data_IF_876311236959
#
_entry.id   IF_876311236959
#
_cell.length_a   1.000
_cell.length_b   1.000
_cell.length_c   1.000
_cell.angle_alpha   90.00
_cell.angle_beta   90.00
_cell.angle_gamma   90.00
#
_symmetry.space_group_name_H-M   'P 1'
#
loop_
_entity.id
_entity.type
_entity.pdbx_description
1 polymer ?
#
# COMPACT_ATOMS: atom_id res chain seq x y z
N UNK A 1 -31.35 38.75 23.71
CA UNK A 1 -31.15 37.87 23.74
C UNK A 1 -30.49 37.18 22.51
N UNK A 2 -28.90 37.19 23.02
CA UNK A 2 -28.51 36.76 21.71
C UNK A 2 -28.63 34.89 21.61
N UNK A 3 -28.74 34.10 20.06
CA UNK A 3 -29.48 33.08 19.71
C UNK A 3 -28.28 32.67 20.13
N UNK A 4 -28.07 31.29 20.64
CA UNK A 4 -26.73 30.85 20.94
C UNK A 4 -26.77 29.99 19.30
N UNK A 5 -24.77 30.41 18.91
CA UNK A 5 -24.70 29.40 17.78
C UNK A 5 -24.89 27.68 18.05
N UNK A 6 -25.30 27.10 16.79
CA UNK A 6 -25.49 26.15 16.66
C UNK A 6 -24.77 24.91 15.27
N UNK A 7 -24.16 24.34 15.94
CA UNK A 7 -23.55 23.48 14.59
C UNK A 7 -24.54 22.70 13.72
N UNK A 8 -24.24 23.23 12.54
CA UNK A 8 -25.17 22.58 11.66
C UNK A 8 -24.49 21.70 10.41
N UNK A 9 -24.78 20.63 10.30
CA UNK A 9 -24.21 19.56 9.05
C UNK A 9 -24.58 20.22 7.63
N UNK A 10 -23.91 21.19 6.86
CA UNK A 10 -24.41 21.63 5.40
C UNK A 10 -24.46 20.41 4.58
N UNK A 11 -24.14 19.26 4.91
CA UNK A 11 -24.57 18.26 3.65
C UNK A 11 -25.93 17.45 4.19
N UNK A 12 -26.74 17.80 4.61
CA UNK A 12 -28.31 17.21 5.11
C UNK A 12 -28.87 18.32 5.14
N UNK A 13 -30.62 18.10 4.52
CA UNK A 13 -31.34 19.29 5.17
C UNK A 13 -31.86 19.56 6.38
N UNK A 14 -31.87 18.37 6.80
CA UNK A 14 -32.13 18.42 8.32
C UNK A 14 -31.39 19.03 9.39
N UNK A 15 -29.64 19.50 9.20
CA UNK A 15 -28.48 19.75 9.64
C UNK A 15 -27.95 18.83 10.52
N UNK A 16 -28.76 17.56 10.63
CA UNK A 16 -28.20 16.26 11.84
C UNK A 16 -27.04 15.48 11.02
N UNK A 17 -26.00 15.67 11.75
CA UNK A 17 -24.93 14.62 11.59
C UNK A 17 -24.96 13.24 11.58
N UNK A 18 -25.25 12.33 10.69
CA UNK A 18 -24.99 10.82 10.52
C UNK A 18 -24.03 10.15 9.73
N UNK A 19 -23.72 9.03 10.45
CA UNK A 19 -22.42 8.20 9.60
C UNK A 19 -23.21 7.95 8.03
N UNK A 20 -24.41 7.99 7.67
CA UNK A 20 -24.79 8.16 6.44
C UNK A 20 -24.68 9.53 5.60
N UNK A 21 -24.96 10.28 6.29
CA UNK A 21 -24.33 11.46 5.63
C UNK A 21 -23.13 11.97 5.83
N UNK A 22 -22.51 11.93 6.48
CA UNK A 22 -20.96 11.40 6.55
C UNK A 22 -20.04 11.05 5.17
N UNK A 23 -20.52 9.72 5.62
CA UNK A 23 -19.86 8.61 4.67
C UNK A 23 -19.45 8.55 3.42
N UNK A 24 -21.07 8.60 2.91
CA UNK A 24 -21.36 8.91 1.35
C UNK A 24 -20.34 9.82 0.68
N UNK A 25 -20.49 11.15 1.18
CA UNK A 25 -19.90 12.23 0.59
C UNK A 25 -18.44 12.32 0.74
N UNK A 26 -18.07 11.85 1.75
CA UNK A 26 -16.72 11.70 2.00
C UNK A 26 -15.84 10.38 1.35
N UNK A 27 -16.40 9.44 1.18
CA UNK A 27 -16.29 8.33 0.02
C UNK A 27 -15.86 8.65 -1.32
N UNK A 28 -17.19 9.93 -1.85
CA UNK A 28 -16.72 10.51 -3.21
C UNK A 28 -15.79 11.03 -3.71
N UNK A 29 -15.71 11.84 -2.43
CA UNK A 29 -14.24 12.78 -2.59
C UNK A 29 -13.11 11.97 -2.32
N UNK A 30 -13.02 11.24 -1.44
CA UNK A 30 -11.95 10.35 -1.67
C UNK A 30 -11.69 9.44 -2.71
N UNK A 31 -12.61 8.83 -3.43
CA UNK A 31 -12.57 8.43 -4.45
C UNK A 31 -12.70 9.46 -5.56
N UNK A 32 -12.71 10.08 -6.05
CA UNK A 32 -12.78 11.29 -7.22
C UNK A 32 -11.41 11.81 -6.63
N UNK A 33 -10.85 12.07 -5.74
CA UNK A 33 -9.67 12.30 -5.60
C UNK A 33 -8.72 11.37 -5.61
N UNK A 34 -9.06 10.33 -5.68
CA UNK A 34 -8.21 9.01 -6.63
C UNK A 34 -8.00 9.42 -7.84
N UNK A 35 -7.87 10.25 -8.90
CA UNK A 35 -6.83 10.65 -9.72
C UNK A 35 -5.97 10.02 -9.59
N UNK A 36 -5.47 8.59 -9.63
CA UNK A 36 -4.33 7.67 -9.57
C UNK A 36 -2.97 7.98 -8.82
N UNK A 37 -3.33 7.44 -7.30
CA UNK A 37 -2.41 6.74 -6.74
C UNK A 37 -2.20 5.52 -7.06
N UNK A 38 -2.28 5.16 -8.81
CA UNK A 38 -1.38 4.29 -9.23
C UNK A 38 0.16 4.36 -8.39
N UNK A 39 0.07 3.91 -7.89
CA UNK A 39 1.71 3.89 -6.96
C UNK A 39 2.35 3.60 -8.14
N UNK A 40 3.81 4.17 -8.23
CA UNK A 40 4.68 4.33 -9.33
C UNK A 40 5.33 2.44 -9.84
N UNK A 41 4.29 1.89 -9.03
CA UNK A 41 4.67 -0.02 -9.18
C UNK A 41 3.21 -0.67 -10.10
N UNK A 42 2.19 0.08 -10.42
CA UNK A 42 1.29 -0.47 -11.05
C UNK A 42 2.26 -1.25 -11.98
N UNK A 43 2.16 -2.53 -12.23
CA UNK A 43 2.68 -3.97 -12.87
C UNK A 43 1.95 -3.31 -14.48
N UNK A 44 1.90 -3.01 -15.67
CA UNK A 44 1.44 -3.25 -16.59
C UNK A 44 0.49 -4.21 -16.87
N UNK A 45 -1.00 -3.65 -17.14
CA UNK A 45 -2.32 -4.53 -17.03
C UNK A 45 -2.53 -5.88 -17.46
N UNK A 46 -1.10 -6.28 -17.98
CA UNK A 46 -1.09 -7.55 -18.59
C UNK A 46 0.00 -8.44 -17.93
N UNK A 47 0.89 -7.68 -17.44
CA UNK A 47 1.89 -8.93 -16.29
C UNK A 47 2.13 -9.63 -15.95
N UNK A 48 0.50 -10.11 -15.55
CA UNK A 48 -0.11 -11.12 -14.62
C UNK A 48 -0.78 -12.26 -15.42
N UNK A 49 -0.94 -12.25 -16.59
CA UNK A 49 -1.64 -13.07 -17.59
C UNK A 49 -0.52 -14.05 -18.15
N UNK A 50 0.17 -14.16 -18.07
CA UNK A 50 1.02 -15.19 -18.24
C UNK A 50 1.68 -15.69 -16.95
N UNK A 51 2.14 -15.55 -16.34
CA UNK A 51 2.48 -16.46 -14.56
C UNK A 51 1.45 -17.07 -14.07
N UNK A 52 0.07 -16.61 -14.80
CA UNK A 52 -0.96 -17.16 -13.75
C UNK A 52 -1.80 -18.65 -14.54
N UNK A 53 -1.40 -18.46 -16.16
CA UNK A 53 -1.28 -19.49 -17.21
C UNK A 53 0.03 -20.48 -17.12
N UNK A 54 0.65 -20.42 -16.17
CA UNK A 54 1.57 -21.71 -16.01
C UNK A 54 1.09 -22.42 -15.19
N UNK A 55 1.12 -23.99 -15.16
CA UNK A 55 1.14 -24.89 -14.80
C UNK A 55 2.34 -24.98 -13.63
N UNK A 56 2.22 -23.85 -12.49
CA UNK A 56 3.00 -23.86 -11.33
C UNK A 56 2.00 -23.86 -9.81
N UNK A 57 2.50 -24.57 -8.76
CA UNK A 57 2.25 -24.58 -7.59
C UNK A 57 1.36 -23.15 -7.33
N UNK A 58 0.11 -22.72 -6.83
CA UNK A 58 -0.61 -21.68 -6.41
C UNK A 58 0.88 -20.69 -5.65
N UNK A 59 1.26 -21.37 -4.54
CA UNK A 59 2.13 -20.64 -3.77
C UNK A 59 3.42 -20.06 -4.40
N UNK A 60 4.49 -20.49 -5.03
CA UNK A 60 5.11 -20.37 -6.34
C UNK A 60 4.21 -19.09 -6.89
N UNK A 61 3.43 -18.66 -7.58
CA UNK A 61 2.76 -17.65 -7.84
C UNK A 61 2.50 -16.57 -7.11
N UNK A 62 2.32 -17.08 -6.19
CA UNK A 62 1.66 -15.81 -5.13
C UNK A 62 3.00 -15.60 -4.53
N UNK A 63 3.75 -15.71 -4.38
CA UNK A 63 4.80 -15.36 -3.84
C UNK A 63 5.51 -14.49 -4.79
N UNK A 64 5.80 -14.92 -6.52
CA UNK A 64 6.43 -14.11 -7.19
C UNK A 64 5.22 -12.83 -7.27
N UNK A 65 3.86 -13.01 -7.12
CA UNK A 65 3.41 -11.66 -7.26
C UNK A 65 3.47 -10.70 -5.94
N UNK A 66 3.78 -11.32 -4.82
CA UNK A 66 3.88 -10.92 -3.19
C UNK A 66 5.64 -9.98 -3.74
N UNK A 67 5.97 -10.47 -4.48
CA UNK A 67 7.85 -9.78 -4.60
C UNK A 67 7.80 -8.77 -5.55
N UNK A 68 7.07 -8.81 -6.93
CA UNK A 68 6.87 -7.63 -7.68
C UNK A 68 5.93 -6.48 -6.69
N UNK A 69 5.14 -7.06 -6.28
CA UNK A 69 4.45 -5.97 -5.74
C UNK A 69 5.65 -5.11 -4.27
N UNK A 70 6.22 -5.38 -4.03
CA UNK A 70 7.15 -5.11 -3.02
C UNK A 70 6.81 -5.06 -1.61
N UNK A 71 5.41 -6.44 -1.31
CA UNK A 71 4.49 -6.36 -0.50
C UNK A 71 5.06 -6.79 1.20
N UNK A 72 6.42 -7.27 0.37
CA UNK A 72 7.33 -7.75 1.67
C UNK A 72 7.90 -6.56 2.36
N UNK A 73 7.77 -6.24 3.92
CA UNK A 73 7.86 -5.52 4.70
C UNK A 73 9.84 -5.87 4.62
N UNK A 74 10.78 -5.13 3.68
CA UNK A 74 12.21 -5.04 3.36
C UNK A 74 12.12 -2.84 4.02
N UNK A 75 13.43 -2.94 4.42
CA UNK A 75 13.56 -1.50 5.36
C UNK A 75 13.28 -0.36 4.47
N UNK A 76 13.29 -0.85 2.86
CA UNK A 76 13.66 -0.09 1.82
C UNK A 76 11.57 0.38 1.54
N UNK A 77 11.05 -0.70 2.02
CA UNK A 77 9.57 -0.37 1.57
C UNK A 77 9.23 0.62 2.28
N UNK A 78 10.09 0.36 3.59
CA UNK A 78 9.03 0.66 4.87
C UNK A 78 9.61 2.48 5.09
N UNK A 79 10.95 2.74 5.13
CA UNK A 79 11.57 3.86 4.67
C UNK A 79 10.99 4.80 3.34
N UNK A 80 10.30 4.47 2.29
CA UNK A 80 9.47 4.91 1.89
C UNK A 80 7.97 6.11 2.54
N UNK A 81 7.64 5.27 3.58
CA UNK A 81 6.54 5.43 4.28
C UNK A 81 6.70 6.10 5.54
N UNK A 82 7.96 6.01 5.99
CA UNK A 82 7.93 6.24 7.50
C UNK A 82 9.75 7.12 7.21
N UNK A 83 9.72 8.37 7.51
CA UNK A 83 10.76 9.15 7.32
C UNK A 83 12.09 8.75 8.78
N UNK A 84 13.41 8.29 8.45
CA UNK A 84 14.39 8.64 9.58
C UNK A 84 14.21 6.90 9.77
N UNK A 85 14.11 6.11 8.62
CA UNK A 85 14.69 4.65 9.32
C UNK A 85 15.68 4.26 8.80
N UNK A 86 16.52 3.55 9.24
CA UNK A 86 17.78 3.18 9.31
C UNK A 86 17.63 2.20 7.49
N UNK A 87 17.99 2.48 6.77
CA UNK A 87 17.72 1.01 5.53
C UNK A 87 18.45 0.18 5.61
N UNK A 88 19.53 0.03 6.58
CA UNK A 88 20.70 -0.64 6.82
C UNK A 88 19.53 -1.85 7.16
N UNK A 89 20.06 -3.20 6.39
CA UNK A 89 19.54 -4.66 7.04
C UNK A 89 20.33 -4.93 7.83
N UNK A 90 19.43 -5.41 9.26
CA UNK A 90 20.02 -5.83 10.53
C UNK A 90 21.03 -7.05 10.43
N UNK A 91 20.85 -7.71 9.56
CA UNK A 91 21.44 -8.94 9.37
C UNK A 91 22.72 -9.35 8.89
N UNK A 92 22.78 -8.45 7.60
CA UNK A 92 24.17 -8.15 6.87
C UNK A 92 24.46 -6.89 6.76
N UNK A 93 23.71 -5.72 7.32
CA UNK A 93 24.19 -4.78 7.29
C UNK A 93 24.47 -4.23 5.96
N UNK A 94 23.80 -4.18 4.96
CA UNK A 94 23.95 -3.76 3.95
C UNK A 94 23.11 -2.45 3.68
N UNK A 95 23.32 -1.45 3.14
CA UNK A 95 22.67 0.03 3.50
C UNK A 95 21.39 0.28 2.03
N UNK A 96 21.69 -0.66 0.95
CA UNK A 96 20.16 -0.45 -0.03
C UNK A 96 20.14 -1.83 -0.17
N UNK A 97 19.28 -2.54 0.44
CA UNK A 97 18.57 -3.60 -0.08
C UNK A 97 17.61 -3.78 -0.80
N UNK A 98 17.33 -3.88 -2.21
CA UNK A 98 16.29 -4.82 -2.93
C UNK A 98 15.86 -5.65 -2.66
N UNK A 99 14.52 -6.32 -2.18
CA UNK A 99 13.86 -7.77 -2.34
C UNK A 99 14.43 -8.41 -2.61
N UNK A 100 14.82 -8.59 -3.99
CA UNK A 100 15.88 -10.07 -4.51
C UNK A 100 17.39 -10.07 -3.96
N UNK A 101 18.12 -9.18 -2.94
CA UNK A 101 18.89 -9.23 -1.85
C UNK A 101 18.39 -10.01 -0.76
N UNK A 102 17.57 -9.90 -0.20
CA UNK A 102 16.62 -10.78 0.99
C UNK A 102 16.47 -11.88 0.75
N UNK A 103 15.71 -12.19 -0.77
CA UNK A 103 15.40 -13.68 -1.01
C UNK A 103 16.40 -14.19 -1.50
N UNK A 104 17.69 -13.94 -2.54
CA UNK A 104 18.20 -14.59 -3.13
C UNK A 104 20.06 -14.34 -2.78
N UNK A 105 20.22 -13.09 -2.42
CA UNK A 105 21.41 -13.00 -2.90
C UNK A 105 22.10 -12.50 -1.23
N UNK A 106 21.03 -12.59 -0.06
CA UNK A 106 21.85 -12.37 1.16
C UNK A 106 22.27 -13.73 1.67
N UNK A 107 23.49 -13.63 2.18
CA UNK A 107 24.07 -14.92 2.45
C UNK A 107 23.89 -15.31 3.47
N UNK A 108 23.18 -14.79 4.62
CA UNK A 108 21.93 -15.72 5.43
C UNK A 108 20.97 -16.64 4.70
N UNK A 109 20.67 -16.19 3.38
CA UNK A 109 19.36 -16.82 2.74
C UNK A 109 19.96 -17.76 1.78
N UNK A 110 21.31 -17.84 1.93
CA UNK A 110 22.05 -18.81 0.38
C UNK A 110 22.39 -20.32 1.60
N UNK A 111 22.52 -19.80 3.24
CA UNK A 111 22.92 -20.91 3.86
C UNK A 111 21.41 -21.91 4.52
N UNK A 112 20.75 -22.43 3.58
CA UNK A 112 20.02 -22.92 4.38
C UNK A 112 20.57 -24.52 3.31
#
# INVERSE_FOLDING_TARGET
>A
RLCADKLIWSKHSTGIYTIKTGYHPTLEVVNGNREESISSNAAPTGLWKWPWGLNLPHKIKLFGWKCCRRIFPVNLTIANRVPHIETEYSICHNAEEPIMHVIFRCPWATHV
#
